data_IF_751707292393
#
_entry.id   IF_751707292393
#
_cell.length_a   1.000
_cell.length_b   1.000
_cell.length_c   1.000
_cell.angle_alpha   90.00
_cell.angle_beta   90.00
_cell.angle_gamma   90.00
#
_symmetry.space_group_name_H-M   'P 1'
#
loop_
_entity.id
_entity.type
_entity.pdbx_description
1 polymer ?
#
# COMPACT_ATOMS: atom_id res chain seq x y z
N UNK A 1 22.24 36.31 3.63
CA UNK A 1 20.83 35.91 3.59
C UNK A 1 20.26 35.54 4.76
N UNK A 2 18.79 35.96 4.60
CA UNK A 2 17.98 35.46 5.91
C UNK A 2 17.71 33.91 6.26
N UNK A 3 17.24 33.41 7.20
CA UNK A 3 17.29 32.12 7.46
C UNK A 3 16.10 31.69 6.15
N UNK A 4 15.01 32.33 6.08
CA UNK A 4 13.66 32.26 5.11
C UNK A 4 14.51 31.81 3.67
N UNK A 5 15.12 32.92 3.06
CA UNK A 5 15.87 32.59 2.03
C UNK A 5 16.82 31.47 2.03
N UNK A 6 17.38 30.71 2.81
CA UNK A 6 18.07 29.49 2.49
C UNK A 6 17.10 28.74 2.48
N UNK A 7 16.31 27.97 3.73
CA UNK A 7 15.03 27.11 3.59
C UNK A 7 14.34 27.44 2.57
N UNK A 8 13.87 28.55 1.20
CA UNK A 8 13.43 28.60 0.15
C UNK A 8 14.29 27.69 -0.60
N UNK A 9 15.48 27.82 -0.71
CA UNK A 9 16.42 27.19 -1.99
C UNK A 9 16.45 25.52 -1.51
N UNK A 10 16.26 25.38 0.11
CA UNK A 10 16.77 24.27 -0.13
C UNK A 10 15.26 23.25 -0.46
N UNK A 11 14.27 23.80 -0.36
CA UNK A 11 12.59 23.18 -0.54
C UNK A 11 12.87 23.04 -2.07
N UNK A 12 13.18 24.40 -2.67
CA UNK A 12 13.27 24.06 -4.22
C UNK A 12 14.54 23.12 -4.98
N UNK A 13 15.96 23.17 -4.24
CA UNK A 13 16.84 21.79 -4.55
C UNK A 13 16.00 20.35 -4.74
N UNK A 14 14.92 20.23 -3.19
CA UNK A 14 14.28 18.77 -3.08
C UNK A 14 13.20 18.85 -3.72
N UNK A 15 12.39 19.45 -4.45
CA UNK A 15 11.36 19.38 -5.12
C UNK A 15 12.26 19.08 -6.55
N UNK A 16 13.20 19.85 -7.06
CA UNK A 16 13.78 19.40 -8.15
C UNK A 16 14.37 18.05 -8.25
N UNK A 17 15.28 17.51 -7.44
CA UNK A 17 15.66 16.32 -6.42
C UNK A 17 14.21 15.26 -6.87
N UNK A 18 13.50 15.39 -6.30
CA UNK A 18 12.41 14.52 -6.38
C UNK A 18 11.56 14.15 -7.41
N UNK A 19 11.96 15.43 -8.67
CA UNK A 19 11.10 15.61 -10.42
C UNK A 19 12.05 14.25 -10.31
N UNK A 20 13.10 14.87 -10.30
CA UNK A 20 14.10 13.69 -11.56
C UNK A 20 14.43 12.79 -11.07
N UNK A 21 13.84 12.01 -9.78
CA UNK A 21 13.97 10.77 -9.12
C UNK A 21 12.36 9.36 -10.39
N UNK A 22 11.78 10.56 -10.37
CA UNK A 22 10.63 10.01 -11.20
C UNK A 22 10.65 9.38 -12.29
N UNK A 23 10.56 8.01 -12.39
CA UNK A 23 10.64 6.92 -13.40
C UNK A 23 10.12 8.11 -14.96
N UNK A 24 10.94 7.03 -16.21
CA UNK A 24 10.48 7.56 -17.29
C UNK A 24 8.94 7.02 -17.63
N UNK A 25 8.61 6.45 -17.52
CA UNK A 25 7.42 5.61 -17.67
C UNK A 25 6.08 6.40 -16.39
N UNK A 26 6.54 7.32 -15.44
CA UNK A 26 5.74 7.58 -14.33
C UNK A 26 5.41 6.48 -13.30
N UNK A 27 4.77 6.87 -12.52
CA UNK A 27 3.72 5.69 -11.71
C UNK A 27 2.83 5.58 -11.97
N UNK A 28 1.92 6.04 -12.44
CA UNK A 28 0.70 5.83 -12.47
C UNK A 28 0.75 6.36 -14.76
N UNK A 29 -0.30 5.17 -15.29
CA UNK A 29 -0.19 5.64 -16.70
C UNK A 29 -1.13 6.66 -16.91
N UNK A 30 -1.05 7.92 -17.80
CA UNK A 30 -1.60 8.81 -18.11
C UNK A 30 -2.15 10.13 -17.31
N UNK A 31 -0.88 9.76 -15.87
CA UNK A 31 -1.25 10.88 -14.83
C UNK A 31 0.25 11.43 -14.51
N UNK A 32 -0.21 12.72 -14.19
CA UNK A 32 1.14 13.40 -13.89
C UNK A 32 1.05 13.53 -12.08
N UNK A 33 1.92 13.52 -11.54
CA UNK A 33 2.16 13.50 -10.36
C UNK A 33 3.02 14.95 -9.55
N UNK A 34 1.97 14.87 -8.30
CA UNK A 34 2.15 16.55 -7.28
C UNK A 34 3.20 16.43 -6.51
N UNK A 35 4.57 17.04 -6.47
CA UNK A 35 5.54 16.51 -5.43
C UNK A 35 5.39 17.27 -4.65
N UNK A 36 5.07 17.04 -2.93
CA UNK A 36 6.27 17.86 -2.26
C UNK A 36 7.90 17.87 -1.53
N UNK A 37 7.89 18.79 -1.38
CA UNK A 37 9.58 19.22 -1.37
C UNK A 37 9.79 18.31 -0.10
N UNK A 38 8.83 18.17 1.26
CA UNK A 38 9.55 17.04 2.21
C UNK A 38 8.46 16.40 2.43
N UNK A 39 8.41 15.34 3.38
CA UNK A 39 7.58 14.01 3.73
C UNK A 39 6.59 14.71 4.53
N UNK A 40 5.69 14.18 4.80
CA UNK A 40 4.39 14.56 5.55
C UNK A 40 4.96 13.76 6.82
N UNK A 41 5.11 15.18 7.99
CA UNK A 41 5.49 15.36 9.67
C UNK A 41 4.32 14.27 10.28
N UNK A 42 4.52 12.81 10.98
CA UNK A 42 4.09 12.52 11.69
C UNK A 42 4.45 12.37 13.54
N UNK A 43 4.18 12.59 14.09
CA UNK A 43 4.62 12.29 15.53
C UNK A 43 4.63 11.20 15.97
N UNK A 44 5.35 11.20 17.11
CA UNK A 44 5.83 9.46 17.58
C UNK A 44 4.85 8.39 17.85
N UNK A 45 3.89 8.99 18.43
CA UNK A 45 2.34 8.54 19.14
C UNK A 45 1.86 8.24 17.82
N UNK A 46 1.38 9.03 16.68
CA UNK A 46 0.88 8.42 15.69
C UNK A 46 1.06 7.52 14.31
N UNK A 47 2.53 7.51 14.36
CA UNK A 47 3.49 6.62 13.84
C UNK A 47 3.22 5.08 14.14
N UNK A 48 3.50 4.96 15.86
CA UNK A 48 2.95 3.87 16.31
C UNK A 48 1.75 3.49 16.57
N UNK A 49 0.87 4.25 16.38
CA UNK A 49 -0.53 3.79 16.44
C UNK A 49 -0.94 3.37 14.98
N UNK A 50 -0.12 4.24 14.15
CA UNK A 50 -0.38 3.44 12.91
C UNK A 50 0.66 2.30 12.26
N UNK A 51 1.41 1.83 12.67
CA UNK A 51 2.49 0.36 13.28
C UNK A 51 1.57 -0.50 13.63
N UNK A 52 0.80 -0.19 14.61
CA UNK A 52 0.22 -1.03 15.16
C UNK A 52 -1.58 -1.38 14.51
N UNK A 53 -2.20 -0.78 13.85
CA UNK A 53 -3.23 -0.86 13.43
C UNK A 53 -2.88 -2.33 12.00
N UNK A 54 -1.55 -2.86 11.70
CA UNK A 54 -1.71 -4.37 10.19
C UNK A 54 -2.43 -5.19 11.50
N UNK A 55 -1.57 -5.47 12.66
CA UNK A 55 -2.08 -6.57 13.27
C UNK A 55 -3.88 -6.58 13.31
N UNK A 56 -3.92 -5.46 14.18
CA UNK A 56 -5.85 -5.14 14.39
C UNK A 56 -6.44 -5.28 12.90
N UNK A 57 -6.02 -5.19 11.70
CA UNK A 57 -6.89 -5.20 10.88
C UNK A 57 -6.32 -6.65 10.09
N UNK A 58 -5.08 -7.26 10.49
CA UNK A 58 -5.31 -8.86 10.19
C UNK A 58 -6.51 -9.41 11.26
N UNK A 59 -6.93 -9.12 12.12
CA UNK A 59 -7.88 -9.75 12.83
C UNK A 59 -9.10 -9.57 12.48
N UNK A 60 -9.34 -8.29 12.16
CA UNK A 60 -10.79 -7.70 11.63
C UNK A 60 -11.02 -8.80 10.47
N UNK A 61 -10.29 -8.86 9.23
CA UNK A 61 -10.49 -9.91 8.03
C UNK A 61 -10.41 -11.16 8.64
N UNK A 62 -10.06 -11.98 9.39
CA UNK A 62 -9.39 -13.22 9.99
C UNK A 62 -11.36 -13.40 10.54
N UNK A 63 -11.78 -12.17 11.13
CA UNK A 63 -12.90 -12.28 11.85
C UNK A 63 -14.61 -12.51 10.91
N UNK A 64 -14.15 -11.68 9.66
CA UNK A 64 -15.06 -11.15 8.56
C UNK A 64 -15.35 -12.45 8.01
N UNK A 65 -14.12 -12.69 7.30
CA UNK A 65 -13.87 -14.01 6.59
C UNK A 65 -14.77 -15.26 7.79
N UNK A 66 -14.73 -15.74 8.98
CA UNK A 66 -14.87 -16.60 9.33
C UNK A 66 -16.63 -16.13 9.65
N UNK A 67 -17.09 -15.12 10.02
CA UNK A 67 -18.02 -15.20 10.11
C UNK A 67 -19.12 -15.24 9.09
N UNK A 68 -18.35 -14.40 7.58
CA UNK A 68 -19.18 -14.90 6.28
C UNK A 68 -19.48 -16.44 5.93
N UNK A 69 -18.17 -17.01 6.94
CA UNK A 69 -18.23 -18.93 6.25
C UNK A 69 -18.87 -19.77 7.71
N UNK A 70 -19.48 -18.75 8.99
CA UNK A 70 -20.78 -19.52 10.10
C UNK A 70 -21.85 -18.71 9.39
N UNK A 71 -22.39 -17.82 8.30
CA UNK A 71 -23.38 -17.45 7.72
C UNK A 71 -24.01 -18.41 7.07
N UNK A 72 -22.96 -18.10 5.56
CA UNK A 72 -23.13 -19.95 4.85
C UNK A 72 -23.45 -20.91 5.35
N UNK A 73 -22.85 -21.76 6.67
CA UNK A 73 -23.15 -22.53 7.47
C UNK A 73 -24.51 -22.98 8.37
N UNK A 74 -25.15 -21.40 8.37
CA UNK A 74 -26.73 -21.05 9.00
C UNK A 74 -26.13 -21.53 10.21
N UNK A 75 -25.01 -20.81 10.83
CA UNK A 75 -24.55 -20.71 12.35
C UNK A 75 -24.63 -18.82 12.17
N UNK A 76 -24.51 -18.43 11.59
CA UNK A 76 -24.71 -17.09 12.06
C UNK A 76 -25.31 -16.57 11.59
N UNK A 77 -25.70 -15.04 11.36
CA UNK A 77 -27.04 -14.24 10.67
C UNK A 77 -26.93 -14.32 9.06
N UNK A 78 -27.62 -14.87 7.80
CA UNK A 78 -27.73 -15.55 6.62
C UNK A 78 -27.30 -14.04 5.72
N UNK A 79 -27.97 -12.99 6.65
CA UNK A 79 -27.73 -11.80 6.00
C UNK A 79 -26.29 -10.63 5.58
N UNK A 80 -25.15 -11.36 6.81
CA UNK A 80 -23.87 -11.39 6.38
C UNK A 80 -23.48 -12.00 4.83
N UNK A 81 -23.73 -13.44 4.65
CA UNK A 81 -23.50 -14.30 3.14
C UNK A 81 -24.05 -13.66 2.35
N UNK A 82 -25.27 -13.28 2.61
CA UNK A 82 -26.14 -12.74 1.41
C UNK A 82 -25.35 -10.90 1.14
N UNK A 83 -25.30 -9.99 2.00
CA UNK A 83 -24.64 -9.07 1.41
C UNK A 83 -23.34 -8.81 1.15
N UNK A 84 -22.30 -10.09 1.50
CA UNK A 84 -20.91 -10.26 0.86
C UNK A 84 -21.17 -11.17 -0.73
N UNK A 85 -21.93 -11.48 -0.68
CA UNK A 85 -22.18 -12.34 -2.24
C UNK A 85 -22.35 -11.34 -3.12
N UNK A 86 -23.02 -10.21 -2.96
CA UNK A 86 -23.95 -9.54 -3.70
C UNK A 86 -22.88 -8.47 -5.28
N UNK A 87 -23.51 -8.91 -6.22
CA UNK A 87 -22.53 -8.80 -7.70
C UNK A 87 -21.13 -9.44 -8.22
N UNK A 88 -21.51 -10.70 -7.06
CA UNK A 88 -19.95 -11.57 -7.47
C UNK A 88 -20.66 -12.45 -8.32
N UNK A 89 -19.90 -12.60 -9.54
CA UNK A 89 -20.35 -13.90 -10.54
C UNK A 89 -19.86 -15.14 -9.79
N UNK A 90 -21.04 -16.21 -9.95
CA UNK A 90 -21.32 -17.49 -9.50
C UNK A 90 -19.72 -18.17 -8.81
N UNK A 91 -19.14 -18.26 -9.79
CA UNK A 91 -18.07 -18.34 -10.18
C UNK A 91 -16.93 -18.16 -8.84
N UNK A 92 -16.86 -16.76 -8.66
CA UNK A 92 -16.17 -16.25 -7.66
C UNK A 92 -16.38 -16.65 -5.90
N UNK A 93 -17.95 -16.83 -5.83
CA UNK A 93 -18.62 -17.16 -4.94
C UNK A 93 -18.46 -18.57 -4.61
N UNK A 94 -18.25 -19.50 -5.17
CA UNK A 94 -17.76 -21.06 -5.06
C UNK A 94 -16.45 -20.67 -4.97
N UNK A 95 -15.27 -20.14 -5.51
CA UNK A 95 -13.98 -20.47 -4.97
C UNK A 95 -14.25 -19.67 -3.71
N UNK A 96 -14.64 -18.67 -3.47
CA UNK A 96 -14.65 -17.71 -2.06
C UNK A 96 -15.22 -19.37 -1.03
N UNK A 97 -16.03 -19.79 -0.91
CA UNK A 97 -16.32 -21.16 -0.21
C UNK A 97 -15.73 -22.24 -0.15
N UNK A 98 -14.63 -22.55 -1.41
CA UNK A 98 -13.77 -23.46 -1.65
C UNK A 98 -13.18 -23.90 -0.03
N UNK A 99 -12.82 -24.97 0.31
CA UNK A 99 -12.19 -25.66 1.52
C UNK A 99 -10.75 -25.39 1.64
N UNK A 100 -10.31 -25.34 -0.04
CA UNK A 100 -8.67 -24.87 -0.13
C UNK A 100 -8.21 -23.09 0.38
N UNK A 101 -9.46 -22.47 0.01
CA UNK A 101 -9.37 -21.21 0.66
C UNK A 101 -9.94 -20.86 2.22
N UNK A 102 -10.15 -21.47 2.56
CA UNK A 102 -11.10 -21.50 4.83
C UNK A 102 -10.16 -20.58 4.75
N UNK A 103 -8.79 -20.56 5.33
CA UNK A 103 -8.09 -19.56 6.10
C UNK A 103 -7.12 -18.20 5.44
N UNK A 104 -7.51 -18.16 3.91
CA UNK A 104 -6.57 -17.47 3.33
C UNK A 104 -7.39 -16.28 3.62
N UNK A 105 -6.32 -15.20 3.43
CA UNK A 105 -6.61 -13.61 3.67
C UNK A 105 -6.08 -13.15 3.38
N UNK A 106 -5.97 -11.89 2.45
CA UNK A 106 -5.09 -11.11 1.67
C UNK A 106 -3.96 -10.81 2.55
N UNK A 107 -2.67 -10.93 1.81
CA UNK A 107 -1.34 -10.95 2.53
C UNK A 107 -0.94 -9.26 2.42
N UNK A 108 -1.56 -8.32 1.43
CA UNK A 108 -0.99 -6.85 1.15
C UNK A 108 -2.40 -6.11 1.64
N UNK A 109 -2.92 -5.35 2.50
CA UNK A 109 -4.06 -4.54 2.83
C UNK A 109 -3.67 -3.29 3.01
N UNK A 110 -4.51 -2.04 2.34
CA UNK A 110 -4.41 -0.85 2.67
C UNK A 110 -5.46 0.07 3.46
N UNK A 111 -5.17 0.06 4.62
CA UNK A 111 -6.64 1.18 4.96
C UNK A 111 -6.30 2.60 5.14
N UNK A 112 -6.98 3.14 3.85
CA UNK A 112 -7.04 4.50 3.87
C UNK A 112 -7.62 5.67 5.17
N UNK A 113 -6.69 6.02 5.48
CA UNK A 113 -6.54 6.77 6.72
C UNK A 113 -6.81 8.15 6.61
N UNK A 114 -8.14 9.00 7.42
CA UNK A 114 -8.26 9.90 7.39
C UNK A 114 -8.16 10.57 9.10
N UNK A 115 -6.96 11.52 9.07
CA UNK A 115 -6.41 12.42 10.41
C UNK A 115 -7.57 13.47 10.74
N UNK A 116 -7.82 13.42 11.75
CA UNK A 116 -8.59 14.26 12.44
C UNK A 116 -8.06 15.01 13.60
N UNK A 117 -8.72 16.22 13.65
CA UNK A 117 -8.22 16.92 15.69
C UNK A 117 -8.60 15.83 16.27
N UNK A 118 -9.41 14.92 16.44
CA UNK A 118 -9.25 14.13 17.66
C UNK A 118 -8.51 12.62 17.78
N UNK A 119 -7.89 12.66 16.51
CA UNK A 119 -7.24 11.33 15.97
C UNK A 119 -7.45 10.79 14.49
N UNK A 120 -7.63 9.29 14.30
CA UNK A 120 -7.92 9.41 12.85
C UNK A 120 -8.67 8.24 12.72
N UNK A 121 -9.33 8.05 11.42
CA UNK A 121 -10.22 7.20 11.20
C UNK A 121 -10.05 6.29 10.27
N UNK A 122 -10.40 5.31 9.90
CA UNK A 122 -10.43 4.24 8.80
C UNK A 122 -10.95 4.54 7.85
N UNK A 123 -11.25 4.99 6.64
CA UNK A 123 -12.24 4.75 5.75
C UNK A 123 -12.37 3.93 5.13
N UNK A 124 -11.54 3.37 4.56
CA UNK A 124 -11.30 1.87 3.79
C UNK A 124 -10.69 0.96 3.92
N UNK A 125 -10.94 0.08 3.83
CA UNK A 125 -9.48 -1.07 3.59
C UNK A 125 -9.95 -1.86 2.60
N UNK A 126 -8.85 -1.63 1.62
CA UNK A 126 -8.45 -2.18 0.31
C UNK A 126 -7.51 -3.52 0.52
N UNK A 127 -8.25 -4.77 0.07
CA UNK A 127 -7.44 -6.06 -0.07
C UNK A 127 -6.59 -6.65 -1.41
N UNK A 128 -7.41 -5.51 -2.76
CA UNK A 128 -6.24 -5.11 -3.91
C UNK A 128 -5.69 -3.94 -4.08
N UNK A 129 -4.89 -3.60 -3.46
CA UNK A 129 -4.22 -2.28 -3.48
C UNK A 129 -3.28 -2.08 -4.72
N UNK A 130 -3.59 -1.30 -5.51
CA UNK A 130 -2.43 -0.45 -5.97
C UNK A 130 -2.05 0.36 -4.82
N UNK A 131 -0.74 1.25 -5.19
CA UNK A 131 -0.07 2.30 -4.27
C UNK A 131 1.32 1.35 -3.53
N UNK A 132 1.70 0.27 -4.16
CA UNK A 132 2.88 -0.44 -3.41
C UNK A 132 4.22 0.11 -4.17
N UNK A 133 4.15 0.28 -5.41
CA UNK A 133 5.56 0.45 -5.93
C UNK A 133 5.93 1.81 -5.68
N UNK A 134 4.22 2.84 -5.65
CA UNK A 134 4.38 4.19 -5.45
C UNK A 134 5.63 4.74 -4.05
N UNK A 135 4.68 3.87 -3.31
CA UNK A 135 4.90 3.64 -1.96
C UNK A 135 6.28 3.37 -1.55
N UNK A 136 6.77 2.31 -2.33
CA UNK A 136 8.45 1.88 -2.06
C UNK A 136 9.14 3.12 -3.13
N UNK A 137 8.83 3.85 -3.81
CA UNK A 137 9.70 4.92 -4.64
C UNK A 137 9.53 6.09 -3.68
N UNK A 138 7.99 6.48 -3.12
CA UNK A 138 8.43 7.30 -1.76
C UNK A 138 9.05 7.18 -0.98
N UNK A 139 9.57 6.05 -0.75
CA UNK A 139 10.35 5.61 1.00
C UNK A 139 11.72 5.68 0.63
N UNK A 140 12.09 4.98 -1.19
CA UNK A 140 13.63 5.02 -1.37
C UNK A 140 14.14 6.78 -1.75
N UNK A 141 12.75 7.36 -2.04
CA UNK A 141 13.10 9.33 -2.67
C UNK A 141 13.29 9.81 -1.37
N UNK A 142 12.48 9.94 -0.86
CA UNK A 142 12.39 11.07 0.63
C UNK A 142 13.54 10.31 1.41
N UNK A 143 13.78 9.23 1.63
CA UNK A 143 15.10 9.08 2.54
C UNK A 143 16.70 9.53 2.12
N UNK A 144 16.47 10.31 0.82
CA UNK A 144 17.57 10.68 0.13
C UNK A 144 17.63 12.19 0.21
N UNK A 145 16.10 12.59 -0.11
CA UNK A 145 16.04 14.06 -0.04
C UNK A 145 16.48 14.78 1.13
N UNK A 146 17.19 16.25 1.23
CA UNK A 146 17.38 16.67 2.34
C UNK A 146 16.38 17.38 3.16
N UNK A 147 16.27 16.79 4.05
CA UNK A 147 14.71 17.31 5.23
C UNK A 147 14.71 18.55 5.81
N UNK A 148 15.43 19.53 5.20
CA UNK A 148 15.53 20.96 6.25
C UNK A 148 16.08 20.85 7.04
N UNK A 149 15.75 21.26 8.18
CA UNK A 149 17.32 21.38 9.64
C UNK A 149 18.12 20.15 10.28
N UNK A 150 17.04 19.36 9.85
CA UNK A 150 17.58 17.57 10.24
C UNK A 150 17.03 16.15 9.26
N UNK A 151 17.62 15.73 9.30
CA UNK A 151 17.01 14.01 8.52
C UNK A 151 15.62 13.85 8.51
N UNK A 152 14.69 13.46 8.20
CA UNK A 152 13.66 12.94 8.41
C UNK A 152 13.45 11.33 8.83
N UNK A 153 13.22 10.69 9.21
CA UNK A 153 13.22 9.74 9.32
C UNK A 153 11.71 9.11 8.75
N UNK A 154 11.92 8.26 7.44
CA UNK A 154 11.12 7.78 6.93
C UNK A 154 10.18 6.00 7.69
N UNK A 155 8.80 6.32 7.64
CA UNK A 155 8.59 5.23 8.04
C UNK A 155 8.34 4.13 7.24
N UNK A 156 8.94 3.13 7.72
CA UNK A 156 9.92 1.47 7.03
C UNK A 156 10.95 2.04 6.31
N UNK A 157 11.65 2.96 6.32
CA UNK A 157 13.04 3.48 5.98
C UNK A 157 13.03 3.44 4.34
N UNK A 158 14.12 3.43 3.50
CA UNK A 158 14.10 3.14 2.29
C UNK A 158 13.46 2.06 1.25
N UNK A 159 13.48 0.72 1.90
CA UNK A 159 12.64 -0.19 0.97
C UNK A 159 12.06 -1.04 2.39
N UNK A 160 11.51 -0.56 3.13
CA UNK A 160 10.33 -1.71 4.05
C UNK A 160 9.30 -2.12 3.23
N UNK A 161 9.02 -0.53 2.13
CA UNK A 161 7.55 -1.42 1.37
C UNK A 161 8.38 -2.97 0.70
N UNK A 162 9.42 -2.80 0.02
CA UNK A 162 9.94 -3.76 -0.76
C UNK A 162 10.13 -5.06 -0.48
N UNK A 163 11.35 -4.69 0.83
CA UNK A 163 11.52 -6.01 1.64
C UNK A 163 9.72 -6.88 2.21
N UNK A 164 8.81 -5.73 2.47
CA UNK A 164 7.33 -6.39 2.98
C UNK A 164 6.57 -7.13 1.84
N UNK A 165 6.50 -6.65 0.82
CA UNK A 165 6.16 -7.06 0.02
C UNK A 165 6.62 -8.25 -0.77
N UNK A 166 8.38 -8.07 -0.74
CA UNK A 166 8.78 -9.79 -0.97
C UNK A 166 8.57 -11.02 0.11
N UNK A 167 8.47 -10.34 1.11
CA UNK A 167 8.71 -11.23 2.36
C UNK A 167 7.14 -12.23 2.16
N UNK A 168 6.25 -11.77 1.35
CA UNK A 168 4.56 -12.80 1.75
C UNK A 168 4.92 -14.01 0.75
N UNK A 169 6.25 -13.67 -0.19
CA UNK A 169 6.24 -14.82 -1.37
C UNK A 169 7.09 -16.11 -0.69
N UNK A 170 7.69 -15.84 0.39
CA UNK A 170 8.55 -16.55 0.94
C UNK A 170 9.62 -17.18 -0.02
N UNK A 171 10.19 -18.47 -0.28
CA UNK A 171 11.24 -19.20 -1.23
C UNK A 171 10.53 -19.11 -2.24
N UNK A 172 9.78 -18.46 -3.20
CA UNK A 172 9.02 -18.96 -4.47
C UNK A 172 10.33 -18.08 -5.53
N UNK A 173 10.96 -19.48 -6.09
CA UNK A 173 11.69 -18.48 -7.14
C UNK A 173 11.13 -18.08 -8.15
N UNK A 174 10.15 -17.76 -8.69
CA UNK A 174 9.59 -16.41 -9.60
C UNK A 174 8.13 -16.34 -9.01
N UNK A 175 7.98 -15.38 -9.67
CA UNK A 175 6.36 -14.31 -9.02
C UNK A 175 5.84 -13.39 -10.06
N UNK A 176 4.56 -13.74 -10.50
CA UNK A 176 3.80 -13.12 -11.10
C UNK A 176 3.43 -11.76 -10.58
N UNK A 177 3.07 -10.79 -11.09
CA UNK A 177 2.22 -9.92 -10.93
C UNK A 177 1.19 -9.46 -12.07
N UNK A 178 -0.06 -10.19 -11.82
CA UNK A 178 -0.98 -9.78 -13.02
C UNK A 178 -1.34 -8.49 -12.48
N UNK A 179 -1.65 -7.81 -13.78
CA UNK A 179 -2.42 -6.38 -13.46
C UNK A 179 -3.70 -6.57 -14.77
N UNK A 180 -5.18 -6.46 -14.33
CA UNK A 180 -6.08 -6.31 -15.25
C UNK A 180 -5.83 -5.41 -15.98
N UNK A 181 -7.15 -5.29 -17.24
CA UNK A 181 -7.05 -4.45 -18.03
C UNK A 181 -7.66 -2.99 -17.49
N UNK A 182 -8.58 -3.41 -16.33
CA UNK A 182 -8.95 -2.49 -15.21
C UNK A 182 -8.09 -1.58 -14.87
N UNK A 183 -7.30 -2.35 -14.02
CA UNK A 183 -6.34 -1.57 -13.37
C UNK A 183 -4.85 -0.93 -13.70
N UNK A 184 -5.20 -1.01 -15.46
CA UNK A 184 -3.74 -0.75 -16.35
C UNK A 184 -2.97 0.22 -16.36
N UNK A 185 -3.60 1.40 -15.58
CA UNK A 185 -3.11 2.68 -15.10
C UNK A 185 -2.20 2.40 -14.01
N UNK A 186 -2.48 1.09 -12.87
CA UNK A 186 -1.17 0.98 -11.77
C UNK A 186 0.11 0.00 -12.30
N UNK A 187 0.18 -0.64 -13.70
CA UNK A 187 1.03 -1.22 -14.37
C UNK A 187 2.39 -0.37 -14.16
N UNK A 188 3.01 0.64 -14.43
CA UNK A 188 3.99 1.62 -14.63
C UNK A 188 4.68 1.46 -12.95
N UNK A 189 3.89 1.58 -11.83
CA UNK A 189 4.31 1.52 -10.11
C UNK A 189 5.21 -0.30 -10.22
N UNK A 190 4.18 -1.41 -10.99
CA UNK A 190 4.09 -2.36 -10.54
C UNK A 190 5.80 -3.03 -11.47
N UNK A 191 6.06 -2.23 -12.20
CA UNK A 191 6.78 -2.35 -13.01
C UNK A 191 8.13 -2.12 -13.24
N UNK A 192 7.68 -0.83 -12.22
CA UNK A 192 9.24 -0.08 -10.93
C UNK A 192 9.40 -0.91 -10.08
N UNK A 193 8.55 -1.63 -9.42
CA UNK A 193 8.56 -2.64 -8.30
C UNK A 193 9.87 -3.39 -8.15
N UNK A 194 8.87 -4.59 -9.78
CA UNK A 194 9.52 -6.03 -9.81
C UNK A 194 10.76 -5.29 -10.67
N UNK A 195 11.38 -4.27 -11.04
CA UNK A 195 12.67 -3.66 -11.33
C UNK A 195 13.77 -3.60 -10.06
N UNK A 196 12.99 -3.09 -9.13
CA UNK A 196 13.72 -3.05 -8.14
C UNK A 196 14.04 -4.52 -6.90
N UNK A 197 12.89 -5.00 -7.62
CA UNK A 197 12.87 -6.54 -6.64
C UNK A 197 13.98 -7.62 -7.23
N UNK A 198 14.52 -7.06 -8.54
CA UNK A 198 14.81 -8.24 -9.52
C UNK A 198 13.88 -8.84 -10.36
N UNK A 199 14.10 -8.15 -11.91
CA UNK A 199 13.35 -8.80 -12.85
C UNK A 199 13.06 -10.20 -12.95
N UNK A 200 14.40 -10.77 -12.54
CA UNK A 200 14.92 -12.42 -12.65
C UNK A 200 13.33 -13.21 -11.62
N UNK A 201 13.33 -12.96 -10.72
CA UNK A 201 12.17 -13.92 -10.17
C UNK A 201 10.86 -12.59 -10.12
N UNK A 202 10.86 -11.44 -10.30
CA UNK A 202 9.31 -10.94 -10.23
C UNK A 202 9.40 -10.38 -11.99
N UNK A 203 8.07 -10.94 -12.11
CA UNK A 203 7.51 -10.82 -13.49
C UNK A 203 6.42 -10.12 -13.72
N UNK A 204 5.98 -9.15 -14.96
CA UNK A 204 4.87 -8.61 -15.00
C UNK A 204 4.24 -9.18 -16.57
#
# INVERSE_FOLDING_TARGET
MTDATMESGALERNARFIREQIPAGGLFAGLEWRISPTPFPLGENLSKEIESLGRVLLQFYRATNLLYRKSVEGKQPEWVARWLDLGKPRELIELQRAAAFKNDVPRVIRPDILLTENGFSITELDSVPGGIGLTGWLNKTYSKAESGKRKAEILGGADGMMRGFESIFGDAKQVHIVVSEEAAMYRPEMEWLASQLGNSKFKI
#
